data_IF_129280785410
#
_entry.id   IF_129280785410
#
_cell.length_a   1.000
_cell.length_b   1.000
_cell.length_c   1.000
_cell.angle_alpha   90.00
_cell.angle_beta   90.00
_cell.angle_gamma   90.00
#
_symmetry.space_group_name_H-M   'P 1'
#
loop_
_entity.id
_entity.type
_entity.pdbx_description
1 polymer ?
#
# COMPACT_ATOMS: atom_id res chain seq x y z
N UNK A 1 -22.25 27.01 -1.08
CA UNK A 1 -21.38 26.33 -0.37
C UNK A 1 -20.86 25.17 -1.41
N UNK A 2 -19.66 25.62 -1.78
CA UNK A 2 -19.18 24.22 -2.47
C UNK A 2 -17.99 23.49 -1.51
N UNK A 3 -18.51 22.53 -1.07
CA UNK A 3 -17.73 21.34 -0.69
C UNK A 3 -16.16 20.94 -1.54
N UNK A 4 -15.55 21.76 -1.18
CA UNK A 4 -14.15 21.56 -1.96
C UNK A 4 -14.02 19.66 -1.78
N UNK A 5 -14.22 19.10 -2.58
CA UNK A 5 -13.91 17.70 -2.66
C UNK A 5 -12.45 17.16 -1.84
N UNK A 6 -12.00 16.92 -0.87
CA UNK A 6 -11.17 16.20 -0.64
C UNK A 6 -10.42 15.02 -1.92
N UNK A 7 -9.26 15.45 -3.16
CA UNK A 7 -9.08 14.71 -3.99
C UNK A 7 -8.34 13.74 -3.67
N UNK A 8 -9.46 12.63 -3.29
CA UNK A 8 -8.27 11.18 -2.58
C UNK A 8 -7.12 11.23 -3.72
N UNK A 9 -5.96 11.15 -3.45
CA UNK A 9 -4.81 10.84 -4.34
C UNK A 9 -5.16 9.07 -4.49
N UNK A 10 -5.18 9.35 -6.02
CA UNK A 10 -5.78 7.84 -6.32
C UNK A 10 -3.73 7.02 -6.69
N UNK A 11 -3.86 5.59 -6.10
CA UNK A 11 -2.88 4.95 -5.62
C UNK A 11 -3.29 3.39 -6.48
N UNK A 12 -2.20 3.07 -7.55
CA UNK A 12 -2.31 2.25 -7.98
C UNK A 12 -1.45 0.93 -7.69
N UNK A 13 -1.78 -0.13 -7.68
CA UNK A 13 -0.91 -1.38 -6.92
C UNK A 13 -1.30 -2.14 -8.02
N UNK A 14 0.21 -3.56 -8.33
CA UNK A 14 -0.16 -4.37 -8.97
C UNK A 14 0.24 -5.81 -7.86
N UNK A 15 -0.71 -6.33 -8.10
CA UNK A 15 -0.49 -7.68 -7.27
C UNK A 15 -0.16 -9.21 -8.52
N UNK A 16 1.03 -9.60 -7.85
CA UNK A 16 1.44 -10.70 -8.61
C UNK A 16 1.00 -11.49 -7.68
N UNK A 17 0.60 -12.84 -7.91
CA UNK A 17 0.08 -14.36 -6.50
C UNK A 17 0.55 -15.22 -7.55
N UNK A 18 1.15 -16.24 -6.53
CA UNK A 18 1.05 -17.93 -6.96
C UNK A 18 0.88 -18.83 -5.97
N UNK A 19 -0.69 -19.55 -6.52
CA UNK A 19 -0.84 -20.52 -5.89
C UNK A 19 -0.48 -21.94 -5.75
N UNK A 20 0.10 -22.45 -4.85
CA UNK A 20 0.49 -23.24 -4.42
C UNK A 20 -0.48 -24.64 -4.65
N UNK A 21 -0.08 -26.20 -4.73
CA UNK A 21 -0.87 -26.85 -4.51
C UNK A 21 -1.22 -27.68 -3.52
N UNK A 22 -0.57 -27.20 -2.11
CA UNK A 22 -1.53 -27.13 -0.99
C UNK A 22 -2.79 -26.27 -0.59
N UNK A 23 -2.95 -25.38 -1.26
CA UNK A 23 -3.69 -24.12 -1.17
C UNK A 23 -3.48 -22.24 -0.65
N UNK A 24 -1.98 -22.71 -0.37
CA UNK A 24 -1.30 -21.62 0.04
C UNK A 24 -0.95 -20.85 -1.20
N UNK A 25 -1.27 -19.45 -0.76
CA UNK A 25 -0.95 -18.61 -1.93
C UNK A 25 -0.40 -17.19 -1.36
N UNK A 26 0.80 -17.23 -2.10
CA UNK A 26 2.05 -16.13 -1.71
C UNK A 26 2.05 -15.57 -3.11
N UNK A 27 2.98 -14.22 -2.77
CA UNK A 27 3.26 -13.44 -4.00
C UNK A 27 3.79 -11.85 -3.85
N UNK A 28 3.96 -11.11 -4.70
CA UNK A 28 4.50 -9.57 -4.42
C UNK A 28 3.04 -8.13 -4.46
N UNK A 29 3.49 -7.43 -4.00
CA UNK A 29 2.49 -6.19 -4.08
C UNK A 29 3.63 -5.23 -4.63
N UNK A 30 3.59 -4.49 -6.18
CA UNK A 30 4.27 -3.49 -6.34
C UNK A 30 3.13 -1.87 -6.16
N UNK A 31 3.72 -0.67 -5.65
CA UNK A 31 3.49 0.15 -6.11
C UNK A 31 3.64 0.90 -7.24
N UNK A 32 2.94 1.11 -8.15
CA UNK A 32 2.72 1.60 -9.84
C UNK A 32 3.89 3.19 -9.54
N UNK A 33 3.54 3.85 -8.65
CA UNK A 33 4.23 5.23 -8.56
C UNK A 33 5.59 5.24 -8.07
N UNK A 34 6.26 4.79 -6.91
CA UNK A 34 7.38 4.16 -6.26
C UNK A 34 8.49 3.47 -7.20
N UNK A 35 7.60 2.09 -7.30
CA UNK A 35 8.62 0.89 -7.84
C UNK A 35 8.69 -0.22 -6.48
N UNK A 36 8.08 0.71 -5.35
CA UNK A 36 7.94 -0.30 -4.23
C UNK A 36 7.91 -1.51 -4.05
N UNK A 37 8.25 -2.68 -3.91
CA UNK A 37 7.79 -3.91 -3.87
C UNK A 37 7.89 -4.77 -2.09
N UNK A 38 6.59 -5.43 -1.71
CA UNK A 38 6.47 -6.08 -0.73
C UNK A 38 6.18 -7.36 -1.18
N UNK A 39 6.78 -8.72 -0.84
CA UNK A 39 6.07 -9.76 -0.45
C UNK A 39 5.02 -10.22 0.44
N UNK A 40 4.30 -11.43 0.19
CA UNK A 40 3.68 -11.73 1.09
C UNK A 40 3.49 -13.36 1.14
N UNK A 41 3.27 -13.97 2.06
CA UNK A 41 3.53 -15.49 2.58
C UNK A 41 1.72 -15.61 2.55
N UNK A 42 0.61 -15.13 2.92
CA UNK A 42 -0.54 -15.23 3.05
C UNK A 42 -1.13 -13.99 2.73
N UNK A 43 -2.67 -13.86 2.03
CA UNK A 43 -3.20 -13.32 1.80
C UNK A 43 -3.66 -12.29 2.42
N UNK A 44 -4.01 -12.49 3.73
CA UNK A 44 -4.55 -11.66 4.76
C UNK A 44 -3.66 -10.60 5.31
N UNK A 45 -2.04 -10.63 4.59
CA UNK A 45 -0.79 -9.80 4.71
C UNK A 45 -1.32 -8.87 3.72
N UNK A 46 -1.69 -8.49 2.52
CA UNK A 46 -1.93 -7.79 1.51
C UNK A 46 -2.43 -6.37 1.95
N UNK A 47 -3.65 -6.29 2.79
CA UNK A 47 -4.12 -5.64 3.69
C UNK A 47 -2.82 -4.28 4.29
N UNK A 48 -2.30 -5.13 5.50
CA UNK A 48 -1.48 -4.38 6.12
C UNK A 48 -0.03 -3.71 5.50
N UNK A 49 0.05 -4.77 3.85
CA UNK A 49 1.30 -3.97 3.37
C UNK A 49 0.75 -3.10 2.63
N UNK A 50 -0.38 -2.68 1.97
CA UNK A 50 -1.27 -1.40 1.22
C UNK A 50 -0.96 0.02 2.17
N UNK A 51 -1.61 -0.30 3.77
CA UNK A 51 -1.37 0.80 4.85
C UNK A 51 0.29 1.31 4.87
N UNK A 52 0.69 0.46 5.26
CA UNK A 52 2.61 0.25 4.97
C UNK A 52 2.65 1.27 4.10
N UNK A 53 2.31 0.87 2.73
CA UNK A 53 3.02 1.46 1.37
C UNK A 53 2.57 3.09 1.35
N UNK A 54 0.98 2.90 1.56
CA UNK A 54 0.46 4.36 1.58
C UNK A 54 1.03 5.47 2.30
N UNK A 55 1.09 5.38 3.90
CA UNK A 55 1.94 5.80 4.89
C UNK A 55 3.28 6.07 4.29
N UNK A 56 3.76 5.21 3.84
CA UNK A 56 5.55 5.78 2.98
C UNK A 56 5.41 6.95 2.20
N UNK A 57 4.72 7.25 1.57
CA UNK A 57 4.65 7.41 0.41
C UNK A 57 3.71 9.43 0.60
N UNK A 58 3.20 9.79 2.09
CA UNK A 58 2.91 10.72 2.98
C UNK A 58 4.67 11.67 2.36
N UNK A 59 4.79 12.85 2.04
CA UNK A 59 5.59 13.58 1.94
C UNK A 59 5.83 14.90 3.25
N UNK A 60 6.28 14.03 4.50
CA UNK A 60 6.37 15.20 5.35
C UNK A 60 4.81 15.20 6.60
N UNK A 61 4.66 14.31 7.27
CA UNK A 61 4.29 14.23 8.29
C UNK A 61 5.07 14.55 9.10
N UNK A 62 6.60 15.64 9.48
CA UNK A 62 7.11 15.89 10.23
C UNK A 62 6.00 16.48 11.61
N UNK A 63 6.66 15.48 12.93
CA UNK A 63 6.32 15.29 13.89
C UNK A 63 6.10 17.46 14.26
N UNK A 64 5.14 17.76 14.70
CA UNK A 64 5.10 19.20 14.99
C UNK A 64 5.56 19.18 15.93
N UNK A 65 6.69 20.64 16.05
CA UNK A 65 7.22 21.21 17.26
C UNK A 65 6.86 21.01 17.75
N UNK A 66 7.19 20.26 19.12
CA UNK A 66 6.90 20.49 20.78
C UNK A 66 8.23 21.82 21.37
N UNK A 67 7.72 22.69 21.03
CA UNK A 67 8.68 23.83 22.06
C UNK A 67 7.44 24.33 23.17
#
# INVERSE_FOLDING_TARGET
>A
MAIAGREGQQAVFIVRLTRHPAGQVTGVVERVRTGEKERFAAVEEIGPIFAKMLIRDQPGESPAGST
#
